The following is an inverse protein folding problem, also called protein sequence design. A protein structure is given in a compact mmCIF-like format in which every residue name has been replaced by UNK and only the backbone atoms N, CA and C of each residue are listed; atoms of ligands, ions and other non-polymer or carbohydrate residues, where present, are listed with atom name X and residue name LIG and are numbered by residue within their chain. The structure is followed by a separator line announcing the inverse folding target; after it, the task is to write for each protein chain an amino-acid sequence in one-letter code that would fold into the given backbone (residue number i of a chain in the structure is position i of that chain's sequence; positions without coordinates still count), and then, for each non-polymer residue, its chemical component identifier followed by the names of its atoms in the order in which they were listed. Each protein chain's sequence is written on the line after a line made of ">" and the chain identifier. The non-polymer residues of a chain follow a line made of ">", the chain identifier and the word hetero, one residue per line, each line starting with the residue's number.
data_IF_114539797507
#
_entry.id   IF_114539797507
#
_cell.length_a   1.000
_cell.length_b   1.000
_cell.length_c   1.000
_cell.angle_alpha   90.00
_cell.angle_beta   90.00
_cell.angle_gamma   90.00
#
_symmetry.space_group_name_H-M   'P 1'
#
loop_
_entity.id
_entity.type
_entity.pdbx_description
1 polymer ?
#
# COMPACT_ATOMS: atom_id res chain seq x y z
N UNK A 1 -25.83 0.30 3.01
CA UNK A 1 -24.26 -0.16 3.12
C UNK A 1 -24.43 -0.55 1.39
N UNK A 2 -23.09 0.40 1.80
CA UNK A 2 -22.85 0.53 0.00
C UNK A 2 -22.54 -1.07 -0.86
N UNK A 3 -23.06 -1.44 -1.68
CA UNK A 3 -22.99 -2.56 -2.85
C UNK A 3 -21.64 -2.99 -2.89
N UNK A 4 -20.60 -2.33 -3.23
CA UNK A 4 -19.17 -2.27 -3.14
C UNK A 4 -18.39 -2.91 -2.76
N UNK A 5 -18.80 -2.12 -1.37
CA UNK A 5 -18.08 -2.07 0.16
C UNK A 5 -18.36 -4.15 0.40
N UNK A 6 -19.98 -3.79 0.41
CA UNK A 6 -20.34 -5.77 1.13
C UNK A 6 -19.42 -6.20 0.50
N UNK A 7 -19.49 -6.45 -0.77
CA UNK A 7 -18.41 -7.09 -1.82
C UNK A 7 -16.75 -7.20 -1.72
N UNK A 8 -16.45 -6.28 -1.35
CA UNK A 8 -15.32 -6.21 -1.02
C UNK A 8 -15.09 -6.88 0.16
N UNK A 9 -15.56 -6.70 1.32
CA UNK A 9 -16.05 -7.62 2.97
C UNK A 9 -16.17 -8.96 2.90
N UNK A 10 -16.76 -9.36 1.62
CA UNK A 10 -17.16 -10.83 1.45
C UNK A 10 -15.93 -11.12 0.74
N UNK A 11 -15.22 -10.87 -0.12
CA UNK A 11 -13.80 -10.79 -0.58
C UNK A 11 -12.51 -10.68 -0.20
N UNK A 12 -12.91 -9.98 1.29
CA UNK A 12 -11.55 -9.39 1.93
C UNK A 12 -10.34 -10.72 2.11
N UNK A 13 -10.13 -11.73 2.26
CA UNK A 13 -9.07 -12.65 2.25
C UNK A 13 -8.47 -12.64 1.12
N UNK A 14 -9.44 -12.64 -0.31
CA UNK A 14 -8.30 -12.64 -1.86
C UNK A 14 -8.03 -11.37 -2.06
N UNK A 15 -8.78 -10.38 -2.00
CA UNK A 15 -7.99 -8.88 -1.66
C UNK A 15 -6.82 -8.09 -1.12
N UNK A 16 -6.79 -9.28 -0.29
CA UNK A 16 -5.58 -9.15 0.83
C UNK A 16 -4.04 -9.88 0.36
N UNK A 17 -4.72 -10.84 -0.05
CA UNK A 17 -3.71 -11.44 -0.91
C UNK A 17 -3.23 -11.06 -2.32
N UNK A 18 -4.15 -10.26 -2.75
CA UNK A 18 -3.66 -9.74 -4.02
C UNK A 18 -2.89 -8.31 -3.88
N UNK A 19 -3.03 -7.64 -2.64
CA UNK A 19 -2.20 -6.86 -1.88
C UNK A 19 -1.02 -7.36 -1.53
N UNK A 20 -0.75 -8.33 -1.10
CA UNK A 20 0.32 -8.99 -0.76
C UNK A 20 1.21 -9.45 -1.56
N UNK A 21 0.47 -9.78 -3.09
CA UNK A 21 0.99 -10.46 -3.97
C UNK A 21 2.01 -9.02 -4.91
N UNK A 22 1.24 -8.07 -4.64
CA UNK A 22 1.70 -6.73 -5.32
C UNK A 22 3.16 -6.46 -4.81
N UNK A 23 2.97 -6.25 -3.03
CA UNK A 23 4.08 -5.66 -2.49
C UNK A 23 5.21 -6.56 -2.72
N UNK A 24 4.68 -7.85 -2.92
CA UNK A 24 5.97 -8.88 -2.39
C UNK A 24 7.18 -9.18 -3.79
N UNK A 25 5.91 -8.40 -4.71
CA UNK A 25 7.12 -8.25 -5.96
C UNK A 25 7.87 -7.00 -6.25
N UNK A 26 7.72 -5.80 -5.50
CA UNK A 26 8.13 -4.60 -5.33
C UNK A 26 9.79 -4.65 -5.18
N UNK A 27 10.12 -5.52 -3.90
CA UNK A 27 11.50 -5.33 -3.46
C UNK A 27 12.83 -5.78 -4.55
N UNK A 28 12.25 -6.95 -5.28
CA UNK A 28 12.74 -7.53 -6.53
C UNK A 28 13.43 -6.71 -7.17
N UNK A 29 12.42 -5.64 -7.52
CA UNK A 29 12.31 -4.67 -8.73
C UNK A 29 13.34 -3.35 -8.70
N UNK A 30 13.29 -3.67 -6.92
CA UNK A 30 14.08 -1.94 -6.65
C UNK A 30 16.04 -1.58 -7.41
N UNK A 31 16.53 -2.55 -7.56
CA UNK A 31 17.36 -2.97 -7.18
C UNK A 31 17.92 -2.75 -8.78
N UNK A 32 16.58 -2.64 -9.51
CA UNK A 32 17.22 -2.21 -11.27
C UNK A 32 16.36 -1.21 -11.76
N UNK A 33 14.98 -0.55 -10.14
CA UNK A 33 14.37 0.06 -10.90
C UNK A 33 15.03 1.75 -11.22
N UNK A 34 14.62 2.80 -11.92
CA UNK A 34 15.28 3.70 -11.76
C UNK A 34 15.20 5.04 -10.73
N UNK A 35 15.81 5.72 -10.52
CA UNK A 35 15.72 6.11 -8.82
C UNK A 35 15.40 7.64 -9.28
N UNK A 36 15.44 8.27 -10.18
CA UNK A 36 14.66 8.91 -10.96
C UNK A 36 14.03 9.24 -12.37
N UNK A 37 12.77 9.59 -12.10
CA UNK A 37 11.94 9.17 -13.11
C UNK A 37 11.47 10.78 -13.43
N UNK A 38 11.77 11.19 -15.17
CA UNK A 38 11.30 12.41 -15.83
C UNK A 38 10.02 12.70 -16.78
N UNK A 39 9.48 11.41 -16.26
CA UNK A 39 8.14 11.23 -17.09
C UNK A 39 7.25 12.08 -16.32
N UNK A 40 6.19 12.30 -17.07
CA UNK A 40 5.09 13.35 -16.25
C UNK A 40 4.29 11.77 -15.70
N UNK A 41 3.35 12.79 -14.42
CA UNK A 41 2.96 11.95 -13.70
C UNK A 41 1.42 11.49 -14.48
N UNK A 42 0.83 10.90 -14.32
CA UNK A 42 -0.26 10.30 -15.16
C UNK A 42 -1.52 11.16 -14.74
N UNK A 43 -2.17 11.62 -15.79
CA UNK A 43 -3.06 12.80 -15.77
C UNK A 43 -3.97 12.54 -14.17
N UNK A 44 -4.31 14.01 -13.92
CA UNK A 44 -5.51 13.61 -13.33
C UNK A 44 -7.27 13.17 -13.76
N UNK A 45 -8.10 12.24 -13.55
CA UNK A 45 -9.27 11.60 -13.79
C UNK A 45 -10.01 12.22 -12.56
N UNK A 46 -11.30 12.45 -12.63
CA UNK A 46 -12.57 12.97 -11.80
C UNK A 46 -12.37 11.52 -11.53
N UNK A 47 -12.93 11.43 -10.30
CA UNK A 47 -13.18 10.24 -9.08
C UNK A 47 -14.58 9.98 -9.94
N UNK A 48 -14.94 8.52 -10.11
CA UNK A 48 -16.05 7.80 -10.51
C UNK A 48 -17.24 7.59 -9.38
N UNK A 49 -18.83 8.29 -10.30
CA UNK A 49 -19.65 8.18 -9.24
C UNK A 49 -19.81 7.24 -8.40
N UNK A 50 -19.46 6.18 -8.93
CA UNK A 50 -19.55 4.40 -8.49
C UNK A 50 -18.31 3.91 -7.91
N UNK A 51 -18.00 3.50 -7.07
CA UNK A 51 -16.61 3.12 -7.04
C UNK A 51 -16.67 1.70 -7.39
N UNK A 52 -15.31 1.50 -8.16
CA UNK A 52 -14.64 0.11 -8.69
C UNK A 52 -14.07 -0.65 -7.74
N UNK A 53 -14.68 -0.99 -6.51
CA UNK A 53 -13.73 -1.58 -5.65
C UNK A 53 -12.15 -1.27 -5.26
N UNK A 54 -12.63 -2.20 -4.48
CA UNK A 54 -10.42 -2.34 -4.13
C UNK A 54 -9.83 -3.18 -4.79
N UNK A 55 -10.71 -4.25 -5.75
CA UNK A 55 -9.82 -5.43 -6.33
C UNK A 55 -9.32 -4.34 -8.09
N UNK A 56 -10.56 -3.58 -8.47
CA UNK A 56 -10.30 -2.50 -9.76
C UNK A 56 -8.99 -1.57 -9.02
N UNK A 57 -9.20 -1.02 -8.04
CA UNK A 57 -8.38 -0.02 -7.46
C UNK A 57 -6.98 -0.55 -6.97
N UNK A 58 -6.94 -1.44 -6.66
CA UNK A 58 -5.73 -2.35 -6.73
C UNK A 58 -4.72 -2.73 -8.33
N UNK A 59 -5.53 -3.00 -9.34
CA UNK A 59 -4.86 -3.08 -10.80
C UNK A 59 -4.89 -1.72 -11.46
N UNK A 60 -5.89 -1.00 -11.00
CA UNK A 60 -5.33 0.52 -11.38
C UNK A 60 -4.34 1.11 -11.08
N UNK A 61 -4.18 1.20 -9.62
CA UNK A 61 -2.91 1.32 -9.15
C UNK A 61 -1.82 0.70 -9.89
N UNK A 62 -1.52 -0.67 -9.83
CA UNK A 62 -0.44 -1.54 -10.43
C UNK A 62 0.05 -1.21 -11.72
N UNK A 63 -1.20 -0.52 -13.04
CA UNK A 63 -1.11 0.07 -14.11
C UNK A 63 -0.46 1.11 -14.06
N UNK A 64 -1.54 2.14 -13.13
CA UNK A 64 -1.19 3.62 -14.00
C UNK A 64 0.14 3.88 -13.04
N UNK A 65 0.26 3.58 -11.63
CA UNK A 65 0.73 4.38 -10.62
C UNK A 65 2.27 3.88 -10.35
N UNK A 66 2.27 2.46 -9.62
CA UNK A 66 2.99 1.34 -9.44
C UNK A 66 4.66 1.65 -10.42
N UNK A 67 4.57 2.16 -11.56
CA UNK A 67 5.51 1.69 -12.72
C UNK A 67 6.34 3.00 -12.39
N UNK A 68 5.68 4.59 -12.32
CA UNK A 68 6.22 5.77 -12.41
C UNK A 68 6.30 6.07 -10.95
N UNK A 69 6.72 5.14 -10.08
CA UNK A 69 7.19 5.10 -8.43
C UNK A 69 8.75 5.21 -8.87
N UNK A 70 9.45 5.86 -7.81
CA UNK A 70 10.72 6.20 -7.89
C UNK A 70 11.64 4.82 -7.37
N UNK A 71 12.64 4.51 -7.57
CA UNK A 71 13.72 3.32 -7.11
C UNK A 71 14.18 3.84 -5.72
N UNK A 72 13.87 4.93 -5.52
CA UNK A 72 14.27 5.54 -3.95
C UNK A 72 14.72 4.87 -2.67
N UNK A 73 13.72 3.83 -2.64
CA UNK A 73 14.02 3.00 -1.31
C UNK A 73 15.37 2.07 -1.76
N UNK A 74 16.19 1.35 -2.77
CA UNK A 74 16.82 0.74 -3.24
C UNK A 74 18.26 1.37 -2.84
N UNK A 75 19.24 0.41 -3.39
CA UNK A 75 20.40 0.71 -2.88
C UNK A 75 21.33 2.09 -3.97
N UNK A 76 20.57 2.70 -4.67
CA UNK A 76 21.54 3.58 -5.48
C UNK A 76 20.86 4.83 -5.38
N UNK A 77 19.94 4.88 -4.63
CA UNK A 77 19.87 6.24 -3.83
C UNK A 77 20.93 6.89 -2.88
N UNK A 78 21.70 7.62 -2.87
CA UNK A 78 22.26 8.38 -2.46
C UNK A 78 22.62 9.81 -1.76
N UNK A 79 21.06 9.93 -2.42
CA UNK A 79 20.14 11.36 -1.28
C UNK A 79 19.50 11.49 -0.69
N UNK A 80 19.91 12.44 0.28
CA UNK A 80 18.99 12.65 1.66
C UNK A 80 18.95 11.54 2.58
N UNK A 81 18.33 11.27 3.89
CA UNK A 81 18.26 9.90 4.79
C UNK A 81 16.99 9.28 4.30
N UNK A 82 16.85 8.51 3.14
CA UNK A 82 15.82 7.93 2.37
C UNK A 82 16.21 6.25 2.88
N UNK A 83 15.68 5.43 4.02
CA UNK A 83 16.29 4.32 4.42
C UNK A 83 14.93 3.61 3.15
N UNK A 84 15.84 2.11 3.48
CA UNK A 84 14.83 1.01 3.14
C UNK A 84 14.10 0.59 3.86
N UNK A 85 12.51 -0.13 3.78
CA UNK A 85 11.58 -0.50 4.83
C UNK A 85 12.65 -2.04 5.24
N UNK A 86 12.21 -2.39 6.65
CA UNK A 86 13.04 -3.41 6.68
C UNK A 86 11.72 -4.69 6.43
N UNK A 87 11.97 -5.91 6.13
CA UNK A 87 10.73 -7.06 6.47
C UNK A 87 9.85 -6.70 7.96
N UNK A 88 10.46 -6.63 8.65
CA UNK A 88 10.11 -6.39 10.37
C UNK A 88 9.00 -5.33 10.17
N UNK A 89 9.51 -3.93 9.52
CA UNK A 89 8.79 -2.72 9.73
C UNK A 89 7.19 -3.09 8.43
N UNK A 90 7.30 -3.43 7.42
CA UNK A 90 6.47 -3.69 6.72
C UNK A 90 5.42 -4.78 7.04
N UNK A 91 6.03 -5.95 8.09
CA UNK A 91 4.98 -6.52 8.31
C UNK A 91 4.20 -5.88 9.54
N UNK A 92 5.12 -4.97 10.39
CA UNK A 92 4.63 -4.46 11.75
C UNK A 92 3.39 -3.11 11.34
N UNK A 93 3.37 -2.52 10.17
CA UNK A 93 2.88 -1.63 9.40
C UNK A 93 1.49 -2.54 9.20
N UNK A 94 1.25 -3.74 8.69
CA UNK A 94 0.31 -4.64 8.33
C UNK A 94 -0.59 -5.02 9.45
N UNK A 95 0.13 -5.44 10.49
CA UNK A 95 -0.62 -5.81 12.00
C UNK A 95 -1.26 -4.37 12.24
N UNK A 96 -0.22 -3.30 12.33
CA UNK A 96 -0.57 -1.99 12.99
C UNK A 96 -2.35 -1.93 12.07
N UNK A 97 -2.18 -1.64 11.36
CA UNK A 97 -3.38 -1.80 10.33
C UNK A 97 -4.70 -2.22 10.18
N UNK A 98 -4.37 -3.52 10.48
CA UNK A 98 -5.61 -4.58 11.01
C UNK A 98 -6.05 -4.78 12.35
N UNK A 99 -4.87 -4.39 13.27
CA UNK A 99 -5.68 -4.27 14.59
C UNK A 99 -6.43 -2.96 14.98
N UNK A 100 -6.06 -1.71 13.60
CA UNK A 100 -6.66 -0.59 14.06
C UNK A 100 -6.93 0.31 15.50
N UNK A 101 -6.18 0.27 16.01
CA UNK A 101 -6.07 0.63 17.52
C UNK A 101 -5.79 2.23 17.82
N UNK A 102 -6.86 3.32 18.38
CA UNK A 102 -6.60 4.37 18.66
C UNK A 102 -5.49 4.43 19.85
N UNK A 103 -4.17 4.89 19.39
CA UNK A 103 -3.53 4.91 20.45
C UNK A 103 -3.18 6.72 20.97
N UNK A 104 -4.66 7.43 21.13
CA UNK A 104 -4.15 8.43 21.45
C UNK A 104 -3.93 8.55 23.37
N UNK A 105 -4.61 7.38 23.73
CA UNK A 105 -4.28 7.23 25.56
C UNK A 105 -4.20 5.77 26.08
N UNK A 106 -3.47 5.56 26.65
CA UNK A 106 -3.28 3.84 27.08
C UNK A 106 -4.51 3.10 27.17
N UNK A 107 -5.84 3.88 27.84
CA UNK A 107 -7.58 3.33 27.88
C UNK A 107 -7.89 2.86 26.55
N UNK A 108 -7.02 3.31 25.38
CA UNK A 108 -7.56 2.97 24.04
C UNK A 108 -6.89 2.21 23.36
N UNK A 109 -5.22 1.73 23.60
CA UNK A 109 -4.05 1.14 23.11
C UNK A 109 -4.19 -0.27 23.85
N UNK A 110 -4.90 -0.02 25.50
CA UNK A 110 -4.47 -1.59 25.81
C UNK A 110 -4.93 -2.72 25.12
N UNK A 111 -3.90 -3.23 25.54
CA UNK A 111 -3.86 -5.03 25.22
C UNK A 111 -4.66 -5.61 26.53
N UNK A 112 -4.80 -4.95 27.63
CA UNK A 112 -4.96 -5.17 29.11
C UNK A 112 -7.06 -5.40 29.26
N UNK A 113 -7.46 -6.03 29.22
CA UNK A 113 -9.05 -6.46 29.87
C UNK A 113 -7.77 -6.84 31.53
N UNK A 114 -8.31 -6.00 32.24
CA UNK A 114 -8.34 -6.36 33.44
C UNK A 114 -9.68 -6.06 34.82
#
# INVERSE_FOLDING_TARGET
>A
MHRVRADDLSRLPELLQSARDLAAREPAGLAERPVVRLDDAPEREDLPAEGVGAGGALERFAERWAPGFSGSAGPRYLGFVTGGTTPAALAGDWLTSTYDQNVINAVRASSAVR
#
